data_IF_663173291860
#
_entry.id   IF_663173291860
#
_cell.length_a   1.000
_cell.length_b   1.000
_cell.length_c   1.000
_cell.angle_alpha   90.00
_cell.angle_beta   90.00
_cell.angle_gamma   90.00
#
_symmetry.space_group_name_H-M   'P 1'
#
loop_
_entity.id
_entity.type
_entity.pdbx_description
1 polymer ?
#
# COMPACT_ATOMS: atom_id res chain seq x y z
N UNK A 1 -15.40 -15.65 36.59
CA UNK A 1 -14.60 -16.47 35.20
C UNK A 1 -14.02 -15.79 34.85
N UNK A 2 -12.47 -15.18 34.98
CA UNK A 2 -11.72 -14.66 34.27
C UNK A 2 -10.98 -14.98 32.97
N UNK A 3 -11.76 -15.03 32.11
CA UNK A 3 -11.87 -15.48 30.69
C UNK A 3 -10.24 -14.42 30.38
N UNK A 4 -9.17 -15.00 30.09
CA UNK A 4 -8.11 -14.77 30.17
C UNK A 4 -7.94 -14.72 28.59
N UNK A 5 -7.13 -12.67 27.91
CA UNK A 5 -7.25 -12.81 26.97
C UNK A 5 -6.53 -13.99 26.05
N UNK A 6 -6.56 -14.11 25.21
CA UNK A 6 -6.10 -14.81 24.03
C UNK A 6 -4.27 -14.63 23.54
N UNK A 7 -3.76 -15.04 23.51
CA UNK A 7 -2.16 -14.91 23.53
C UNK A 7 -2.00 -14.01 21.82
N UNK A 8 -1.36 -13.09 21.72
CA UNK A 8 -0.97 -12.40 20.86
C UNK A 8 -0.82 -13.32 19.44
N UNK A 9 -0.50 -14.22 19.50
CA UNK A 9 0.07 -15.20 18.54
C UNK A 9 -1.55 -15.72 17.68
N UNK A 10 -2.10 -15.98 18.39
CA UNK A 10 -3.43 -16.68 18.06
C UNK A 10 -5.07 -15.54 17.59
N UNK A 11 -4.27 -14.16 18.34
CA UNK A 11 -5.31 -13.02 17.45
C UNK A 11 -4.49 -12.24 16.20
N UNK A 12 -3.28 -12.91 15.80
CA UNK A 12 -2.33 -12.61 14.62
C UNK A 12 -3.05 -13.63 13.37
N UNK A 13 -2.73 -14.72 13.74
CA UNK A 13 -2.98 -16.02 12.98
C UNK A 13 -3.50 -17.44 13.21
N UNK A 14 -4.61 -16.65 14.09
CA UNK A 14 -5.92 -17.60 14.04
C UNK A 14 -6.59 -17.73 12.95
N UNK A 15 -6.96 -18.94 12.97
CA UNK A 15 -8.03 -19.39 11.81
C UNK A 15 -8.85 -17.79 11.00
N UNK A 16 -9.38 -16.92 12.02
CA UNK A 16 -10.37 -16.49 11.61
C UNK A 16 -9.57 -14.96 11.28
N UNK A 17 -8.33 -14.72 11.18
CA UNK A 17 -7.17 -13.59 11.22
C UNK A 17 -6.51 -13.72 10.22
N UNK A 18 -5.65 -14.89 10.01
CA UNK A 18 -4.29 -15.29 8.93
C UNK A 18 -4.52 -14.53 8.20
N UNK A 19 -5.94 -14.73 7.19
CA UNK A 19 -6.14 -14.30 5.92
C UNK A 19 -5.94 -12.52 6.12
N UNK A 20 -6.27 -12.21 6.73
CA UNK A 20 -5.95 -10.70 7.28
C UNK A 20 -4.77 -10.12 7.13
N UNK A 21 -4.22 -10.97 8.00
CA UNK A 21 -2.81 -10.37 8.16
C UNK A 21 -1.94 -10.53 7.18
N UNK A 22 -2.09 -12.09 6.66
CA UNK A 22 -1.22 -12.44 5.09
C UNK A 22 -1.90 -11.20 3.99
N UNK A 23 -2.93 -10.93 3.91
CA UNK A 23 -3.16 -9.57 3.15
C UNK A 23 -2.97 -8.08 3.11
N UNK A 24 -2.76 -8.28 4.67
CA UNK A 24 -1.98 -6.68 5.16
C UNK A 24 -0.84 -6.65 4.79
N UNK A 25 0.03 -8.04 5.26
CA UNK A 25 1.55 -7.97 4.78
C UNK A 25 2.16 -7.82 3.37
N UNK A 26 0.78 -8.43 2.68
CA UNK A 26 1.50 -8.54 1.12
C UNK A 26 1.04 -7.58 0.39
N UNK A 27 0.01 -6.61 1.30
CA UNK A 27 -0.10 -5.47 0.32
C UNK A 27 1.01 -4.11 0.44
N UNK A 28 1.66 -4.29 1.66
CA UNK A 28 2.42 -3.70 1.81
C UNK A 28 3.36 -4.20 1.18
N UNK A 29 4.34 -5.29 1.02
CA UNK A 29 5.09 -5.92 0.63
C UNK A 29 5.06 -5.55 -0.71
N UNK A 30 3.80 -5.28 -1.61
CA UNK A 30 3.75 -4.87 -2.95
C UNK A 30 4.42 -3.72 -3.01
N UNK A 31 3.63 -2.87 -2.80
CA UNK A 31 4.40 -1.62 -2.48
C UNK A 31 6.01 -1.45 -2.20
N UNK A 32 6.48 -2.27 -1.46
CA UNK A 32 7.78 -1.80 -1.31
C UNK A 32 8.42 -2.30 -2.13
N UNK A 33 7.89 -3.87 -2.92
CA UNK A 33 8.79 -4.38 -3.62
C UNK A 33 8.97 -3.69 -5.32
N UNK A 34 7.38 -3.05 -5.34
CA UNK A 34 7.79 -1.94 -6.75
C UNK A 34 8.72 -0.78 -6.71
N UNK A 35 8.41 -0.25 -5.38
CA UNK A 35 9.43 0.75 -5.41
C UNK A 35 10.96 0.90 -5.45
N UNK A 36 11.29 -0.35 -4.78
CA UNK A 36 12.58 -0.95 -4.97
C UNK A 36 13.11 -1.61 -6.27
N UNK A 37 11.99 -2.37 -6.88
CA UNK A 37 12.32 -3.11 -8.22
C UNK A 37 12.45 -1.76 -9.69
N UNK A 38 11.45 -1.00 -9.47
CA UNK A 38 11.40 -0.26 -10.60
C UNK A 38 12.88 0.50 -10.94
N UNK A 39 13.40 1.06 -9.64
CA UNK A 39 14.66 1.46 -9.00
C UNK A 39 16.13 0.77 -10.35
N UNK A 40 15.31 -0.66 -10.33
CA UNK A 40 16.55 -1.81 -10.75
C UNK A 40 16.19 -2.17 -11.99
N UNK A 41 15.33 -1.49 -12.50
CA UNK A 41 15.22 -1.78 -13.94
C UNK A 41 14.62 -0.42 -14.57
N UNK A 42 15.03 0.99 -13.90
CA UNK A 42 15.07 2.35 -14.61
C UNK A 42 15.82 2.34 -15.83
N UNK A 43 17.44 2.06 -15.37
CA UNK A 43 18.09 1.78 -16.99
C UNK A 43 17.32 1.34 -18.43
N UNK A 44 17.16 -0.11 -18.21
CA UNK A 44 16.57 -0.78 -19.16
C UNK A 44 14.79 0.05 -19.94
N UNK A 45 14.53 0.62 -18.83
CA UNK A 45 13.41 1.04 -19.41
C UNK A 45 13.36 2.58 -19.96
N UNK A 46 14.45 3.29 -19.67
CA UNK A 46 14.88 4.59 -20.44
C UNK A 46 15.82 4.46 -21.71
N UNK A 47 16.25 3.09 -21.56
CA UNK A 47 17.00 2.34 -22.96
C UNK A 47 16.20 2.57 -23.53
N UNK A 48 14.82 1.32 -23.18
CA UNK A 48 13.99 1.04 -24.47
C UNK A 48 12.38 2.08 -25.17
N UNK A 49 12.62 2.96 -24.20
CA UNK A 49 11.67 4.37 -23.95
C UNK A 49 12.15 5.26 -24.67
N UNK A 50 13.47 5.23 -25.00
CA UNK A 50 14.91 6.49 -25.29
C UNK A 50 14.26 7.53 -25.06
N UNK A 51 14.30 7.81 -23.73
CA UNK A 51 14.29 9.04 -22.42
C UNK A 51 14.98 8.85 -21.77
N UNK A 52 16.47 9.07 -21.73
CA UNK A 52 17.61 9.10 -20.86
C UNK A 52 17.43 10.35 -20.21
N UNK A 53 16.79 11.34 -20.91
CA UNK A 53 16.55 12.75 -20.06
C UNK A 53 15.15 12.81 -18.94
N UNK A 54 14.91 11.82 -19.25
CA UNK A 54 13.35 11.38 -17.91
C UNK A 54 13.57 11.08 -16.65
N UNK A 55 14.93 10.48 -16.59
CA UNK A 55 15.57 9.16 -15.36
C UNK A 55 14.58 9.42 -14.53
N UNK A 56 14.60 10.53 -14.14
CA UNK A 56 13.97 10.89 -12.61
C UNK A 56 12.75 10.70 -12.80
N UNK A 57 11.83 11.17 -13.68
CA UNK A 57 10.46 11.52 -13.33
C UNK A 57 9.60 10.67 -13.17
N UNK A 58 9.90 9.33 -13.66
CA UNK A 58 9.07 7.87 -12.45
C UNK A 58 9.15 7.97 -11.23
N UNK A 59 10.09 8.28 -10.43
CA UNK A 59 9.96 8.27 -9.22
C UNK A 59 9.31 9.24 -8.46
N UNK A 60 9.20 10.83 -9.26
CA UNK A 60 8.69 11.75 -8.83
C UNK A 60 7.08 11.57 -9.62
N UNK A 61 6.91 11.07 -10.77
CA UNK A 61 5.55 10.87 -10.72
C UNK A 61 4.89 10.00 -9.79
N UNK A 62 5.62 9.04 -9.22
CA UNK A 62 5.01 8.31 -8.04
C UNK A 62 4.69 8.73 -6.61
N UNK A 63 6.11 9.38 -6.16
CA UNK A 63 6.25 9.68 -4.67
C UNK A 63 5.16 11.39 -4.73
N UNK A 64 5.09 12.25 -5.20
CA UNK A 64 4.15 13.23 -5.19
C UNK A 64 2.56 12.55 -4.97
N UNK A 65 2.13 12.18 -5.88
CA UNK A 65 0.69 11.24 -5.80
C UNK A 65 0.35 10.19 -4.81
N UNK A 66 1.68 10.03 -4.17
CA UNK A 66 1.25 9.00 -3.08
C UNK A 66 0.67 9.74 -2.14
N UNK A 67 2.21 10.83 -1.73
CA UNK A 67 1.42 11.93 -0.62
C UNK A 67 0.19 12.73 -0.67
N UNK A 68 -0.25 13.12 -1.92
CA UNK A 68 -1.24 13.18 -1.96
C UNK A 68 -2.85 12.25 -1.68
N UNK A 69 -2.21 10.95 -2.49
CA UNK A 69 -3.08 9.67 -1.98
C UNK A 69 -3.22 9.64 -0.27
N UNK A 70 -2.21 9.31 0.49
CA UNK A 70 -2.15 9.67 2.02
C UNK A 70 -3.16 10.53 2.83
N UNK A 71 -2.86 11.49 2.07
CA UNK A 71 -4.04 12.54 2.42
C UNK A 71 -5.37 12.78 2.35
N UNK A 72 -5.72 12.41 1.18
CA UNK A 72 -7.07 12.02 0.29
C UNK A 72 -7.27 11.11 0.92
N UNK A 73 -6.56 9.64 0.95
CA UNK A 73 -7.27 8.31 1.37
C UNK A 73 -7.92 8.61 2.56
N UNK A 74 -6.21 9.13 3.61
CA UNK A 74 -7.30 9.71 5.28
C UNK A 74 -8.46 10.25 5.76
N UNK A 75 -8.49 11.41 5.12
CA UNK A 75 -9.35 12.25 4.84
C UNK A 75 -10.87 11.33 4.64
N UNK A 76 -10.68 10.21 3.78
CA UNK A 76 -11.82 9.23 3.21
C UNK A 76 -12.57 8.53 4.31
N UNK A 77 -11.06 7.85 4.42
CA UNK A 77 -11.26 6.59 5.98
C UNK A 77 -12.08 7.57 7.00
N UNK A 78 -11.52 8.81 7.29
CA UNK A 78 -12.18 9.81 8.74
C UNK A 78 -13.53 9.76 8.42
N UNK A 79 -13.95 10.17 6.76
CA UNK A 79 -15.05 10.58 6.39
C UNK A 79 -16.21 9.57 6.34
N UNK A 80 -15.97 8.63 5.66
CA UNK A 80 -17.00 7.26 5.11
C UNK A 80 -16.26 5.50 5.70
N UNK A 81 -15.37 5.69 6.52
CA UNK A 81 -14.68 4.88 6.90
C UNK A 81 -13.70 3.86 5.80
N UNK A 82 -12.59 3.01 6.06
CA UNK A 82 -11.95 2.80 5.62
C UNK A 82 -12.25 1.62 4.27
N UNK A 83 -13.34 0.86 4.33
CA UNK A 83 -13.60 0.01 3.39
C UNK A 83 -13.82 0.52 1.77
N UNK A 84 -13.77 1.44 1.35
CA UNK A 84 -14.25 1.82 -0.14
C UNK A 84 -12.78 2.02 -0.41
N UNK A 85 -11.52 3.19 0.68
CA UNK A 85 -10.36 3.04 0.60
C UNK A 85 -9.79 1.64 0.07
N UNK A 86 -9.63 0.44 0.98
CA UNK A 86 -9.27 -0.73 1.31
C UNK A 86 -9.47 -1.27 -0.06
N UNK A 87 -10.55 -1.05 -1.36
CA UNK A 87 -10.65 -1.52 -1.96
C UNK A 87 -10.26 -0.66 -3.52
N UNK A 88 -10.38 0.48 -3.24
CA UNK A 88 -10.56 1.03 -4.60
C UNK A 88 -8.93 1.80 -4.77
N UNK A 89 -8.28 1.98 -3.87
CA UNK A 89 -6.83 2.10 -3.24
C UNK A 89 -6.09 1.25 -4.29
N UNK A 90 -5.94 -0.31 -3.51
CA UNK A 90 -5.30 -1.70 -4.28
C UNK A 90 -6.10 -1.49 -5.58
N UNK A 91 -7.12 -1.44 -6.37
CA UNK A 91 -7.63 -1.34 -7.25
C UNK A 91 -6.83 -0.52 -8.22
N UNK A 92 -6.61 0.68 -7.87
CA UNK A 92 -6.08 1.96 -8.49
C UNK A 92 -4.67 1.83 -8.80
N UNK A 93 -4.03 1.55 -7.53
CA UNK A 93 -2.46 0.64 -7.95
C UNK A 93 -2.30 -0.43 -8.99
N UNK A 94 -3.08 -1.69 -9.00
CA UNK A 94 -3.16 -2.69 -9.78
C UNK A 94 -3.43 -1.78 -11.47
N UNK A 95 -4.51 -0.98 -11.27
CA UNK A 95 -4.46 -0.27 -12.60
C UNK A 95 -3.40 0.18 -13.18
N UNK A 96 -2.35 1.27 -12.37
CA UNK A 96 -1.37 1.60 -12.85
C UNK A 96 -0.14 0.90 -12.45
N UNK A 97 -0.17 -0.06 -12.61
CA UNK A 97 0.52 -1.23 -12.44
C UNK A 97 0.97 -1.94 -14.25
N UNK A 98 -0.99 -1.94 -14.55
CA UNK A 98 -1.41 -2.54 -16.01
C UNK A 98 -0.87 -1.79 -17.03
N UNK A 99 -1.10 0.07 -16.40
CA UNK A 99 -0.69 0.93 -17.74
C UNK A 99 1.01 1.24 -17.54
N UNK A 100 1.35 1.26 -16.55
CA UNK A 100 2.77 1.23 -16.49
C UNK A 100 3.52 -0.27 -16.87
N UNK A 101 3.12 -1.38 -16.93
CA UNK A 101 3.55 -2.77 -17.37
C UNK A 101 3.36 -3.07 -18.74
N UNK A 102 2.24 -2.10 -19.60
CA UNK A 102 1.98 -2.09 -20.88
C UNK A 102 2.94 -0.99 -21.71
N UNK A 103 3.49 -0.04 -21.31
CA UNK A 103 4.00 1.47 -21.38
C UNK A 103 4.99 1.28 -22.69
N UNK A 104 4.53 1.53 -24.06
CA UNK A 104 5.23 1.80 -24.92
C UNK A 104 5.89 3.36 -25.42
N UNK A 105 5.59 3.90 -24.56
CA UNK A 105 6.07 5.74 -24.18
C UNK A 105 6.42 5.95 -22.73
N UNK A 106 7.31 6.98 -22.26
CA UNK A 106 7.25 7.13 -21.42
C UNK A 106 6.00 8.11 -20.65
N UNK A 107 6.26 9.05 -21.51
CA UNK A 107 4.47 9.57 -20.99
C UNK A 107 2.94 8.68 -20.12
N UNK A 108 3.30 7.32 -20.81
CA UNK A 108 2.28 6.26 -20.58
C UNK A 108 2.54 5.89 -19.01
N UNK A 109 3.79 5.69 -19.40
CA UNK A 109 4.73 4.98 -17.79
C UNK A 109 4.35 5.74 -16.91
N UNK A 110 4.72 7.75 -17.14
CA UNK A 110 4.65 8.17 -16.06
C UNK A 110 3.02 8.36 -15.58
N UNK A 111 1.84 8.29 -16.36
CA UNK A 111 0.39 7.93 -16.10
C UNK A 111 0.19 6.61 -15.24
N UNK A 112 1.12 5.82 -15.56
CA UNK A 112 0.96 4.51 -14.53
C UNK A 112 1.38 4.64 -13.51
N UNK A 113 2.72 5.40 -13.19
CA UNK A 113 3.40 5.79 -12.35
C UNK A 113 2.58 6.63 -10.76
N UNK A 114 1.59 7.71 -11.71
CA UNK A 114 1.00 8.59 -10.85
C UNK A 114 -0.40 7.91 -9.96
N UNK A 115 -1.22 6.65 -10.79
CA UNK A 115 -1.87 6.19 -10.71
C UNK A 115 -1.78 5.35 -9.63
N UNK A 116 -0.56 4.38 -9.46
CA UNK A 116 0.38 3.96 -8.43
C UNK A 116 0.74 4.69 -7.10
N UNK A 117 1.18 5.64 -7.42
CA UNK A 117 1.38 6.41 -6.16
C UNK A 117 -0.38 6.49 -5.43
N UNK A 118 -0.99 7.25 -6.13
CA UNK A 118 -1.93 7.52 -5.23
C UNK A 118 -2.58 6.72 -4.59
N UNK A 119 -2.94 5.32 -5.48
CA UNK A 119 -3.25 3.69 -5.17
C UNK A 119 -2.11 3.41 -3.54
N UNK A 120 -1.22 3.46 -3.78
CA UNK A 120 -0.05 3.25 -2.87
C UNK A 120 -0.25 4.19 -1.23
N UNK A 121 -0.39 5.56 -1.44
CA UNK A 121 -0.53 5.95 -0.38
C UNK A 121 -1.86 5.92 0.35
N UNK A 122 -2.73 5.62 -0.42
CA UNK A 122 -4.50 5.80 -0.19
C UNK A 122 -4.46 4.49 0.70
N UNK A 123 -3.95 3.15 0.19
CA UNK A 123 -3.57 2.01 0.61
C UNK A 123 -2.86 1.93 2.13
N UNK A 124 -1.88 2.66 1.90
CA UNK A 124 -1.02 2.56 3.04
C UNK A 124 -1.71 3.07 4.83
N UNK A 125 -2.51 3.97 4.31
CA UNK A 125 -3.37 5.02 5.43
C UNK A 125 -4.22 3.89 5.19
N UNK A 126 -5.29 3.32 4.75
CA UNK A 126 -6.47 2.60 4.81
C UNK A 126 -5.69 1.24 5.45
N UNK A 127 -4.62 0.57 5.12
CA UNK A 127 -4.09 -0.45 6.11
C UNK A 127 -3.96 -0.08 7.61
N UNK A 128 -3.39 0.81 7.88
CA UNK A 128 -3.26 1.75 9.09
C UNK A 128 -4.48 1.48 9.80
N UNK A 129 -5.30 2.15 9.10
CA UNK A 129 -6.66 2.05 10.03
C UNK A 129 -7.50 0.76 10.00
N UNK A 130 -7.36 -0.16 9.27
CA UNK A 130 -7.85 -1.69 9.53
C UNK A 130 -7.14 -2.01 10.64
N UNK A 131 -5.71 -2.13 10.60
CA UNK A 131 -5.34 -2.70 11.71
C UNK A 131 -5.78 -2.30 12.70
N UNK A 132 -6.05 -0.57 12.92
CA UNK A 132 -6.78 -0.30 14.29
C UNK A 132 -8.01 -0.67 15.07
N UNK A 133 -8.81 -0.89 13.63
CA UNK A 133 -9.84 -1.86 13.86
C UNK A 133 -9.81 -3.70 14.09
N UNK A 134 -9.00 -4.12 13.39
CA UNK A 134 -9.20 -5.10 13.58
C UNK A 134 -8.49 -6.11 15.29
N UNK A 135 -7.45 -5.28 15.38
CA UNK A 135 -6.32 -5.98 16.07
C UNK A 135 -6.85 -5.06 17.77
N UNK A 136 -6.75 -5.89 18.59
CA UNK A 136 -6.61 -5.54 19.99
C UNK A 136 -5.26 -4.64 20.57
N UNK A 137 -5.69 -3.44 21.54
CA UNK A 137 -4.62 -2.66 21.74
C UNK A 137 -3.03 -3.38 21.63
N UNK A 138 -3.44 -4.36 22.51
CA UNK A 138 -2.20 -5.06 22.77
C UNK A 138 -1.44 -5.73 21.76
N UNK A 139 -1.99 -6.47 20.94
CA UNK A 139 -1.88 -7.23 19.25
C UNK A 139 -1.01 -6.15 18.95
N UNK A 140 -1.57 -4.77 18.86
CA UNK A 140 -0.95 -3.79 17.51
C UNK A 140 0.83 -3.64 17.51
N UNK A 141 1.36 -3.22 18.39
CA UNK A 141 2.62 -3.78 18.33
C UNK A 141 3.44 -4.32 17.63
N UNK A 142 2.80 -6.07 18.01
CA UNK A 142 2.68 -7.04 16.64
C UNK A 142 3.02 -7.05 15.49
N UNK A 143 1.42 -6.44 14.96
CA UNK A 143 1.40 -6.06 13.68
C UNK A 143 1.98 -5.24 13.20
N UNK A 144 2.66 -3.77 13.74
CA UNK A 144 3.39 -2.88 13.18
C UNK A 144 4.72 -3.18 13.11
N UNK A 145 5.10 -4.07 13.99
CA UNK A 145 6.34 -4.79 13.86
C UNK A 145 6.41 -5.99 12.60
N UNK A 146 5.45 -6.77 12.29
CA UNK A 146 5.47 -7.41 11.02
C UNK A 146 5.37 -6.12 9.96
N UNK A 147 4.50 -5.23 9.59
CA UNK A 147 4.22 -4.53 8.75
C UNK A 147 5.76 -3.91 8.48
N UNK A 148 6.22 -3.50 9.60
CA UNK A 148 7.90 -2.90 9.48
C UNK A 148 8.86 -4.10 9.09
N UNK A 149 8.68 -5.49 8.89
CA UNK A 149 9.31 -6.45 8.82
C UNK A 149 9.22 -6.75 6.86
N UNK A 150 7.64 -6.48 6.55
CA UNK A 150 6.77 -6.64 5.14
C UNK A 150 7.57 -5.29 4.47
N UNK A 151 8.18 -4.25 4.70
CA UNK A 151 9.41 -3.95 4.23
C UNK A 151 10.63 -4.09 3.87
N UNK A 152 11.36 -5.21 4.75
CA UNK A 152 12.68 -5.35 4.64
C UNK A 152 13.35 -6.61 4.15
N UNK A 153 12.07 -7.21 3.56
CA UNK A 153 12.58 -8.33 2.78
C UNK A 153 11.59 -8.32 1.30
N UNK A 154 11.07 -7.06 0.71
CA UNK A 154 10.90 -6.60 -0.39
C UNK A 154 12.31 -5.73 -0.91
N UNK A 155 12.96 -5.37 0.10
CA UNK A 155 13.94 -4.34 -0.36
C UNK A 155 15.57 -5.27 -0.37
N UNK A 156 15.27 -6.44 0.17
CA UNK A 156 16.44 -7.23 0.32
C UNK A 156 16.26 -8.04 -1.16
N UNK A 157 15.15 -8.30 -1.77
CA UNK A 157 14.77 -9.43 -3.08
C UNK A 157 14.71 -9.12 -3.96
N UNK A 158 13.67 -7.52 -3.94
CA UNK A 158 13.34 -7.04 -4.99
C UNK A 158 14.35 -6.41 -5.79
N UNK A 159 15.46 -6.24 -5.71
CA UNK A 159 16.13 -5.74 -7.03
C UNK A 159 16.76 -6.65 -7.63
N UNK A 160 17.30 -7.71 -6.93
CA UNK A 160 17.89 -9.15 -7.65
C UNK A 160 16.73 -9.54 -8.53
N UNK A 161 15.78 -9.82 -7.76
CA UNK A 161 14.47 -10.03 -8.56
C UNK A 161 14.16 -9.27 -9.90
N UNK A 162 13.93 -8.09 -9.78
CA UNK A 162 13.42 -7.40 -10.47
C UNK A 162 14.93 -7.17 -11.54
N UNK A 163 16.56 -7.01 -11.50
CA UNK A 163 17.25 -7.42 -12.40
C UNK A 163 17.21 -8.89 -13.02
N UNK A 164 16.96 -10.05 -12.39
CA UNK A 164 16.55 -11.01 -13.15
C UNK A 164 15.64 -10.99 -14.56
N UNK A 165 14.34 -10.56 -13.92
CA UNK A 165 13.21 -10.28 -14.81
C UNK A 165 13.42 -9.35 -15.48
N UNK A 166 13.94 -8.40 -15.61
CA UNK A 166 14.51 -7.27 -16.55
C UNK A 166 15.52 -8.29 -17.71
N UNK A 167 16.31 -8.77 -17.04
CA UNK A 167 17.28 -9.33 -18.21
C UNK A 167 16.88 -10.85 -18.69
N UNK A 168 16.00 -11.28 -18.25
CA UNK A 168 15.84 -12.92 -18.97
C UNK A 168 14.11 -12.67 -19.68
N UNK A 169 13.57 -11.53 -19.48
CA UNK A 169 12.13 -11.30 -19.83
C UNK A 169 12.02 -10.06 -20.38
N UNK A 170 11.64 -8.93 -19.52
CA UNK A 170 11.20 -8.09 -19.66
C UNK A 170 11.16 -6.96 -19.00
N UNK A 171 11.34 -5.63 -18.71
CA UNK A 171 11.07 -4.63 -17.44
C UNK A 171 9.42 -4.78 -17.51
N UNK A 172 8.79 -4.85 -18.30
CA UNK A 172 7.43 -4.97 -18.52
C UNK A 172 6.45 -5.99 -17.25
N UNK A 173 7.65 -7.18 -17.19
CA UNK A 173 7.06 -8.02 -16.29
C UNK A 173 7.53 -7.55 -14.42
N UNK A 174 8.08 -6.70 -14.85
CA UNK A 174 8.31 -5.51 -12.72
C UNK A 174 7.00 -5.60 -12.34
N UNK A 175 6.41 -5.17 -13.32
CA UNK A 175 4.88 -4.38 -13.17
C UNK A 175 3.80 -5.21 -13.03
N UNK A 176 3.65 -6.11 -14.42
CA UNK A 176 2.79 -7.03 -14.67
C UNK A 176 3.00 -8.20 -13.84
N UNK A 177 3.93 -8.69 -13.52
CA UNK A 177 4.11 -9.96 -12.14
C UNK A 177 3.47 -9.66 -10.76
N UNK A 178 3.41 -8.29 -10.72
CA UNK A 178 2.55 -7.88 -8.90
C UNK A 178 0.92 -7.98 -9.32
N UNK A 179 0.76 -7.80 -10.30
CA UNK A 179 -0.75 -7.43 -10.74
C UNK A 179 -1.64 -9.02 -10.09
N UNK A 180 -1.26 -10.51 -10.13
CA UNK A 180 -2.27 -11.83 -9.55
C UNK A 180 -1.67 -11.33 -7.96
N UNK A 181 -0.98 -11.20 -7.56
CA UNK A 181 -0.42 -10.49 -6.11
C UNK A 181 -1.39 -9.84 -5.20
N UNK A 182 -1.63 -8.58 -6.23
CA UNK A 182 -2.78 -7.88 -5.48
C UNK A 182 -3.72 -8.49 -5.31
N UNK A 183 -4.58 -9.05 -6.81
CA UNK A 183 -5.39 -9.59 -6.30
C UNK A 183 -5.82 -10.59 -5.16
N UNK A 184 -4.82 -11.13 -4.81
CA UNK A 184 -4.65 -11.88 -3.95
C UNK A 184 -4.72 -11.32 -2.58
N UNK A 185 -4.28 -10.05 -2.73
CA UNK A 185 -3.91 -9.63 -1.34
C UNK A 185 -5.47 -8.81 -1.13
N UNK A 186 -6.18 -7.98 -2.03
CA UNK A 186 -6.94 -7.94 -1.96
C UNK A 186 -8.03 -8.74 -1.51
N UNK A 187 -8.00 -10.05 -2.38
CA UNK A 187 -8.76 -11.13 -1.83
C UNK A 187 -8.67 -11.60 -0.20
N UNK A 188 -7.58 -11.64 0.54
CA UNK A 188 -7.18 -11.97 1.65
C UNK A 188 -7.96 -11.14 2.38
N UNK A 189 -7.81 -9.97 2.23
CA UNK A 189 -8.29 -8.81 3.15
C UNK A 189 -9.81 -8.71 2.81
N UNK A 190 -10.58 -8.89 2.06
CA UNK A 190 -11.87 -8.88 1.57
C UNK A 190 -13.11 -8.89 2.66
N UNK A 191 -12.56 -10.70 3.15
CA UNK A 191 -13.91 -11.02 4.23
C UNK A 191 -13.93 -10.08 5.23
N UNK A 192 -12.93 -9.06 5.55
CA UNK A 192 -12.38 -8.53 7.26
C UNK A 192 -13.05 -7.04 6.67
N UNK A 193 -12.86 -6.73 5.22
CA UNK A 193 -13.42 -5.46 5.05
C UNK A 193 -14.65 -5.72 4.62
N UNK A 194 -15.46 -6.66 4.36
CA UNK A 194 -17.02 -7.05 4.54
C UNK A 194 -17.08 -6.66 5.60
N UNK A 195 -17.32 -7.53 6.91
CA UNK A 195 -17.72 -7.51 8.29
C UNK A 195 -17.39 -6.33 9.03
N UNK A 196 -16.76 -4.88 8.37
CA UNK A 196 -15.91 -3.29 8.81
C UNK A 196 -17.75 -2.87 9.38
N UNK A 197 -18.34 -2.40 9.89
CA UNK A 197 -19.70 -1.64 10.32
C UNK A 197 -18.92 -0.38 9.97
N UNK A 198 -19.87 0.45 8.75
CA UNK A 198 -19.49 1.47 8.75
C UNK A 198 -20.11 2.89 10.13
N UNK A 199 -19.17 3.62 10.64
CA UNK A 199 -19.84 4.08 12.23
C UNK A 199 -20.86 5.50 11.15
N UNK A 200 -21.83 4.88 11.94
CA UNK A 200 -22.69 6.27 11.39
C UNK A 200 -22.48 7.27 11.50
N UNK A 201 -22.89 8.49 10.64
CA UNK A 201 -22.61 9.74 10.51
C UNK A 201 -23.38 10.44 12.41
N UNK A 202 -22.30 10.62 12.79
CA UNK A 202 -23.15 10.83 14.91
C UNK A 202 -22.36 10.77 15.55
N UNK A 203 -21.73 9.45 15.47
CA UNK A 203 -20.93 8.80 16.56
C UNK A 203 -19.43 9.25 16.36
N UNK A 204 -19.20 10.42 16.21
CA UNK A 204 -17.62 10.94 15.79
C UNK A 204 -17.40 11.89 16.91
N UNK A 205 -17.02 11.55 17.86
CA UNK A 205 -16.98 12.45 19.32
C UNK A 205 -16.07 14.17 18.85
N UNK A 206 -15.83 14.73 18.93
CA UNK A 206 -15.34 16.42 18.27
C UNK A 206 -13.80 16.34 18.56
N UNK A 207 -13.13 14.97 19.07
CA UNK A 207 -11.61 15.19 19.71
C UNK A 207 -10.75 15.47 18.63
N UNK A 208 -10.82 14.75 17.35
CA UNK A 208 -9.52 14.31 16.21
C UNK A 208 -9.39 15.50 15.37
N UNK A 209 -10.40 16.56 15.07
CA UNK A 209 -9.85 17.91 14.27
C UNK A 209 -8.97 18.56 14.85
N UNK A 210 -8.73 18.87 15.80
CA UNK A 210 -8.00 19.55 16.87
C UNK A 210 -6.22 19.54 16.72
N UNK A 211 -6.21 17.49 17.16
CA UNK A 211 -4.76 17.25 17.25
C UNK A 211 -3.82 17.13 15.82
N UNK A 212 -4.16 17.13 14.70
CA UNK A 212 -3.26 17.58 13.70
C UNK A 212 -3.27 18.64 13.41
N UNK A 213 -4.13 19.65 13.42
CA UNK A 213 -4.41 21.59 13.29
C UNK A 213 -2.82 21.41 14.91
N UNK A 214 -3.16 21.64 15.74
CA UNK A 214 -1.75 21.45 16.74
C UNK A 214 -0.58 21.31 16.56
N UNK A 215 -0.92 19.98 16.22
CA UNK A 215 0.72 19.57 15.92
C UNK A 215 1.26 20.05 14.74
N UNK A 216 0.62 20.90 14.18
CA UNK A 216 1.40 21.30 12.83
C UNK A 216 0.99 23.00 13.22
N UNK A 217 0.59 23.35 14.23
CA UNK A 217 1.00 24.67 14.76
C UNK A 217 2.29 25.02 16.15
N UNK A 218 2.36 23.51 16.58
CA UNK A 218 3.43 23.67 17.03
C UNK A 218 4.43 22.97 16.43
N UNK A 219 4.51 22.87 15.18
CA UNK A 219 5.92 22.75 14.36
C UNK A 219 6.33 23.77 14.28
N UNK A 220 5.33 24.68 13.53
CA UNK A 220 5.20 25.92 13.29
C UNK A 220 5.97 27.36 14.04
N UNK A 221 6.25 27.18 15.16
CA UNK A 221 7.01 27.71 16.04
C UNK A 221 7.77 27.31 16.84
#
# INVERSE_FOLDING_TARGET
MTTSAPPVRDELFGPSRRAVTVGILLLISLIAFEAMGVGTAMPAIVADLASVASYSWPFVAFIAPMVVGTVLGGRWCDARGPRAVLLLAPALFGLGLLVGGTAGTMAQLLVGRVLQGFGAGAQGVAVYVLIALVYSERARPAVFGLVSSAWVLPSLIGPPVSGLVTEHLSWHWVFLGLLPLVLLAVGLVFPAVRGLSVPAPGERGPARRSTVAAAFAAAAG
#
